data_IF_223622438121
#
_entry.id   IF_223622438121
#
_cell.length_a   1.000
_cell.length_b   1.000
_cell.length_c   1.000
_cell.angle_alpha   90.00
_cell.angle_beta   90.00
_cell.angle_gamma   90.00
#
_symmetry.space_group_name_H-M   'P 1'
#
loop_
_entity.id
_entity.type
_entity.pdbx_description
1 polymer ?
#
# COMPACT_ATOMS: atom_id res chain seq x y z
N UNK A 1 51.25 -29.36 6.62
CA UNK A 1 51.25 -28.02 6.07
C UNK A 1 50.82 -28.20 4.64
N UNK A 2 49.97 -28.78 3.72
CA UNK A 2 49.66 -26.89 2.85
C UNK A 2 48.71 -26.95 2.98
N UNK A 3 48.28 -25.70 2.59
CA UNK A 3 46.98 -24.74 2.60
C UNK A 3 46.25 -24.79 0.98
N UNK A 4 44.96 -25.82 2.27
CA UNK A 4 43.64 -25.66 0.94
C UNK A 4 43.18 -24.45 1.07
N UNK A 5 43.14 -23.80 -0.28
CA UNK A 5 42.21 -22.91 -1.07
C UNK A 5 41.49 -22.43 -0.66
N UNK A 6 40.68 -22.06 -0.28
CA UNK A 6 39.30 -21.01 -0.21
C UNK A 6 38.77 -20.86 -1.33
N UNK A 7 38.54 -21.46 -2.00
CA UNK A 7 37.51 -21.14 -3.13
C UNK A 7 36.91 -20.02 -3.18
N UNK A 8 36.61 -19.17 -3.22
CA UNK A 8 35.90 -17.79 -3.15
C UNK A 8 35.25 -18.09 -4.39
N UNK A 9 33.91 -18.50 -4.45
CA UNK A 9 32.98 -18.81 -5.92
C UNK A 9 32.58 -17.68 -5.37
N UNK A 10 32.84 -16.86 -7.15
CA UNK A 10 32.01 -15.79 -7.67
C UNK A 10 30.37 -15.74 -7.48
N UNK A 11 29.96 -14.70 -6.33
CA UNK A 11 28.43 -14.51 -6.06
C UNK A 11 27.85 -14.58 -7.29
N UNK A 12 26.68 -15.40 -7.75
CA UNK A 12 25.84 -15.40 -8.71
C UNK A 12 25.20 -13.57 -9.22
N UNK A 13 25.69 -13.55 -10.15
CA UNK A 13 24.46 -11.96 -10.19
C UNK A 13 23.00 -12.12 -9.97
N UNK A 14 23.31 -11.23 -8.53
CA UNK A 14 21.93 -11.15 -7.95
C UNK A 14 20.71 -10.32 -9.55
N UNK A 15 19.45 -11.80 -9.61
CA UNK A 15 19.04 -11.41 -9.71
C UNK A 15 17.75 -9.96 -8.93
N UNK A 16 17.26 -9.41 -9.46
CA UNK A 16 16.23 -8.90 -8.67
C UNK A 16 14.97 -9.19 -8.42
N UNK A 17 15.00 -10.44 -7.95
CA UNK A 17 14.03 -11.21 -7.15
C UNK A 17 14.31 -11.33 -5.28
N UNK A 18 15.52 -10.94 -5.24
CA UNK A 18 15.66 -11.31 -3.35
C UNK A 18 15.68 -9.78 -2.43
N UNK A 19 14.88 -8.72 -3.06
CA UNK A 19 14.83 -7.77 -2.18
C UNK A 19 15.03 -7.65 -0.67
N UNK A 20 14.60 -8.81 -0.24
CA UNK A 20 14.86 -9.50 1.42
C UNK A 20 15.13 -10.79 1.92
N UNK A 21 15.90 -11.49 0.10
CA UNK A 21 16.58 -12.69 0.99
C UNK A 21 17.65 -12.14 1.75
N UNK A 22 18.54 -11.19 2.09
CA UNK A 22 19.37 -11.03 2.50
C UNK A 22 19.06 -11.12 4.42
N UNK A 23 17.86 -10.79 4.56
CA UNK A 23 17.57 -10.73 5.65
C UNK A 23 16.66 -12.28 6.28
N UNK A 24 16.84 -13.05 5.83
CA UNK A 24 16.89 -14.38 6.21
C UNK A 24 18.15 -15.77 6.23
N UNK A 25 18.31 -16.15 7.31
CA UNK A 25 19.14 -17.36 7.02
C UNK A 25 18.54 -18.13 7.09
N UNK A 26 18.93 -19.47 6.48
CA UNK A 26 18.64 -20.97 6.89
C UNK A 26 18.63 -21.85 7.71
N UNK A 27 18.22 -21.99 9.11
CA UNK A 27 18.41 -22.75 9.95
C UNK A 27 18.04 -24.01 9.71
N UNK A 28 19.20 -25.52 10.31
CA UNK A 28 18.79 -27.07 9.71
C UNK A 28 18.07 -27.28 11.16
N UNK A 29 17.10 -28.11 11.31
CA UNK A 29 16.85 -28.45 12.35
C UNK A 29 15.97 -30.00 12.04
N UNK A 30 16.31 -30.75 13.10
CA UNK A 30 16.52 -32.66 13.10
C UNK A 30 14.86 -32.40 13.80
N UNK A 31 14.00 -33.13 12.93
CA UNK A 31 12.52 -33.28 13.43
C UNK A 31 12.84 -34.54 14.52
N UNK A 32 11.52 -35.12 15.22
CA UNK A 32 11.26 -36.07 16.06
C UNK A 32 11.86 -37.47 15.27
N UNK A 33 11.15 -37.31 13.91
CA UNK A 33 11.88 -38.52 13.36
C UNK A 33 13.29 -38.87 12.74
N UNK A 34 13.98 -37.79 13.26
CA UNK A 34 15.71 -38.21 13.16
C UNK A 34 15.67 -37.31 11.32
N UNK A 35 15.03 -36.42 11.05
CA UNK A 35 14.82 -35.96 9.28
C UNK A 35 15.36 -34.36 9.77
N UNK A 36 16.06 -33.91 8.93
CA UNK A 36 16.91 -32.46 8.35
C UNK A 36 15.80 -32.20 8.00
N UNK A 37 15.64 -30.99 8.53
CA UNK A 37 14.44 -29.83 8.04
C UNK A 37 15.09 -28.46 7.61
N UNK A 38 14.81 -27.96 6.72
CA UNK A 38 15.23 -26.82 6.74
C UNK A 38 14.15 -25.83 7.20
N UNK A 39 14.39 -24.81 7.62
CA UNK A 39 13.55 -23.72 8.02
C UNK A 39 14.61 -21.88 7.84
N UNK A 40 13.22 -21.50 7.20
CA UNK A 40 14.09 -19.80 7.12
C UNK A 40 13.96 -18.90 8.12
N UNK A 41 14.78 -18.51 8.99
CA UNK A 41 14.82 -17.57 10.13
C UNK A 41 15.11 -16.57 9.56
N UNK A 42 14.56 -14.93 9.88
CA UNK A 42 14.14 -13.82 9.90
C UNK A 42 15.53 -13.41 10.18
N UNK A 43 16.68 -12.48 10.32
CA UNK A 43 17.90 -12.27 10.89
C UNK A 43 18.05 -10.80 10.84
N UNK A 44 16.90 -10.21 9.60
CA UNK A 44 17.01 -8.39 9.18
C UNK A 44 16.58 -7.50 10.44
N UNK A 45 16.94 -6.56 10.48
CA UNK A 45 16.52 -5.62 11.02
C UNK A 45 14.64 -5.64 11.38
N UNK A 46 14.29 -4.97 12.68
CA UNK A 46 13.08 -5.30 13.34
C UNK A 46 12.36 -3.41 12.92
N UNK A 47 11.01 -3.51 12.98
CA UNK A 47 10.27 -2.09 13.11
C UNK A 47 9.48 -1.73 14.27
N UNK A 48 9.72 -1.31 14.94
CA UNK A 48 9.00 -0.79 16.35
C UNK A 48 7.61 -0.21 16.06
N UNK A 49 6.88 -0.42 17.15
CA UNK A 49 5.61 0.23 16.68
C UNK A 49 5.77 0.81 18.02
N UNK A 50 5.49 2.18 18.48
CA UNK A 50 5.33 2.72 19.77
C UNK A 50 3.85 3.18 20.46
N UNK A 51 3.09 2.90 20.06
CA UNK A 51 1.46 2.98 19.96
C UNK A 51 1.27 2.34 21.04
N UNK A 52 0.04 2.74 21.48
CA UNK A 52 -0.67 1.65 22.48
C UNK A 52 -1.45 0.77 21.40
N UNK A 53 -1.54 -0.35 22.13
CA UNK A 53 -2.36 -1.45 21.26
C UNK A 53 -3.87 -0.94 20.80
N UNK A 54 -4.50 -0.21 21.82
CA UNK A 54 -5.69 0.35 21.71
C UNK A 54 -5.76 1.17 20.23
N UNK A 55 -4.79 2.26 20.28
CA UNK A 55 -4.65 3.50 19.50
C UNK A 55 -4.59 2.75 18.06
N UNK A 56 -3.46 1.82 18.25
CA UNK A 56 -3.16 1.09 17.17
C UNK A 56 -4.58 0.43 16.59
N UNK A 57 -4.71 -0.30 17.18
CA UNK A 57 -6.42 -1.19 16.35
C UNK A 57 -7.18 -0.07 16.04
N UNK A 58 -7.65 0.91 16.56
CA UNK A 58 -8.61 1.91 16.05
C UNK A 58 -7.76 2.74 14.88
N UNK A 59 -6.81 3.07 14.37
CA UNK A 59 -6.41 3.04 13.25
C UNK A 59 -6.15 2.27 12.11
N UNK A 60 -6.38 0.81 12.92
CA UNK A 60 -5.78 -0.21 11.46
C UNK A 60 -7.68 -0.43 10.50
N UNK A 61 -8.23 -0.16 12.05
CA UNK A 61 -9.84 -0.72 11.75
C UNK A 61 -10.23 0.75 10.87
N UNK A 62 -9.92 1.84 11.03
CA UNK A 62 -10.14 3.16 10.35
C UNK A 62 -9.50 2.86 8.81
N UNK A 63 -8.39 1.81 8.59
CA UNK A 63 -7.77 2.02 7.58
C UNK A 63 -8.88 0.72 6.25
N UNK A 64 -8.75 -0.34 7.02
CA UNK A 64 -9.69 -1.07 6.61
C UNK A 64 -11.11 -0.78 6.23
N UNK A 65 -11.67 0.33 6.91
CA UNK A 65 -12.75 0.74 6.62
C UNK A 65 -12.66 1.89 5.32
N UNK A 66 -11.84 2.66 5.70
CA UNK A 66 -11.22 3.61 4.04
C UNK A 66 -10.91 2.39 2.93
N UNK A 67 -10.33 1.35 2.95
CA UNK A 67 -9.88 0.49 2.09
C UNK A 67 -11.36 -0.11 1.68
N UNK A 68 -12.22 -0.43 2.19
CA UNK A 68 -13.75 -1.22 1.67
C UNK A 68 -14.34 -0.25 1.01
N UNK A 69 -14.90 1.32 1.69
CA UNK A 69 -15.05 2.44 0.84
C UNK A 69 -14.51 2.96 -0.27
N UNK A 70 -13.48 3.11 -0.12
CA UNK A 70 -12.73 3.40 -1.86
C UNK A 70 -12.63 2.75 -2.33
N UNK A 71 -12.08 1.00 -2.71
CA UNK A 71 -12.76 -0.08 -3.07
C UNK A 71 -14.16 0.27 -3.98
N UNK A 72 -15.21 0.27 -3.26
CA UNK A 72 -16.35 0.61 -3.37
C UNK A 72 -16.79 1.01 -4.59
N UNK A 73 -16.70 2.85 -3.95
CA UNK A 73 -16.21 3.88 -4.69
C UNK A 73 -15.64 3.30 -6.31
N UNK A 74 -14.23 3.21 -6.18
CA UNK A 74 -13.78 3.05 -7.51
C UNK A 74 -14.54 1.96 -8.44
N UNK A 75 -15.27 0.90 -7.49
CA UNK A 75 -15.80 -0.24 -8.76
C UNK A 75 -17.40 -0.17 -8.90
N UNK A 76 -17.65 1.04 -8.02
CA UNK A 76 -19.16 1.38 -8.29
C UNK A 76 -19.18 2.62 -9.62
N UNK A 77 -18.00 2.90 -10.05
CA UNK A 77 -17.93 3.66 -11.61
C UNK A 77 -18.92 3.63 -12.75
N UNK A 78 -19.26 2.27 -12.77
CA UNK A 78 -20.04 1.60 -13.89
C UNK A 78 -22.01 1.88 -13.45
N UNK A 79 -22.46 1.94 -11.61
CA UNK A 79 -23.41 2.01 -11.78
C UNK A 79 -24.44 3.65 -12.32
N UNK A 80 -24.80 3.76 -13.29
CA UNK A 80 -25.05 5.09 -14.45
C UNK A 80 -24.76 5.06 -15.12
N UNK A 81 -25.70 5.81 -16.00
CA UNK A 81 -26.02 5.98 -17.04
C UNK A 81 -24.93 7.19 -17.47
N UNK A 82 -23.52 6.91 -17.95
CA UNK A 82 -22.85 8.01 -18.20
C UNK A 82 -22.89 8.89 -19.84
N UNK A 83 -24.06 10.08 -19.14
CA UNK A 83 -23.95 10.57 -20.61
C UNK A 83 -22.96 11.67 -20.95
N UNK A 84 -21.54 11.60 -20.49
CA UNK A 84 -20.41 12.20 -20.95
C UNK A 84 -19.68 11.22 -21.91
N UNK A 85 -19.66 12.06 -23.16
CA UNK A 85 -19.13 11.78 -24.47
C UNK A 85 -17.40 11.49 -24.28
N UNK A 86 -16.81 11.33 -23.16
CA UNK A 86 -15.37 11.57 -23.04
C UNK A 86 -14.85 10.68 -21.82
N UNK A 87 -15.16 9.09 -22.85
CA UNK A 87 -14.46 7.75 -22.17
C UNK A 87 -13.17 8.44 -21.57
N UNK A 88 -12.45 8.87 -22.90
CA UNK A 88 -11.15 8.95 -22.36
C UNK A 88 -10.58 9.90 -20.66
N UNK A 89 -11.85 10.50 -20.82
CA UNK A 89 -11.23 11.58 -19.46
C UNK A 89 -11.70 11.05 -18.16
N UNK A 90 -12.03 10.50 -18.27
CA UNK A 90 -12.75 9.54 -16.90
C UNK A 90 -12.76 7.77 -16.88
N UNK A 91 -13.01 7.10 -18.01
CA UNK A 91 -12.40 5.65 -17.90
C UNK A 91 -11.40 5.31 -17.37
N UNK A 92 -9.77 6.08 -18.01
CA UNK A 92 -8.76 5.95 -17.89
C UNK A 92 -8.26 6.18 -16.36
N UNK A 93 -8.56 7.04 -15.86
CA UNK A 93 -8.35 7.35 -14.70
C UNK A 93 -8.89 6.00 -13.92
N UNK A 94 -10.19 5.85 -13.82
CA UNK A 94 -11.04 5.21 -13.15
C UNK A 94 -10.08 3.58 -13.01
N UNK A 95 -9.67 2.58 -14.32
CA UNK A 95 -9.04 1.66 -14.71
C UNK A 95 -7.74 1.52 -13.83
N UNK A 96 -7.16 2.84 -14.12
CA UNK A 96 -5.90 2.83 -13.51
C UNK A 96 -5.49 3.18 -12.11
N UNK A 97 -6.89 3.63 -10.92
CA UNK A 97 -6.91 3.43 -10.24
C UNK A 97 -7.46 1.92 -9.61
N UNK A 98 -8.17 0.71 -10.26
CA UNK A 98 -7.86 -0.52 -9.61
C UNK A 98 -6.74 -1.33 -9.83
N UNK A 99 -5.68 -0.38 -9.95
CA UNK A 99 -4.29 -1.27 -9.71
C UNK A 99 -4.06 -0.71 -8.31
N UNK A 100 -4.17 0.48 -7.75
CA UNK A 100 -3.43 0.21 -6.20
C UNK A 100 -4.52 0.01 -5.54
N UNK A 101 -6.38 -0.26 -5.50
CA UNK A 101 -7.12 -1.06 -5.06
C UNK A 101 -6.71 -2.81 -5.12
N UNK A 102 -6.11 -2.85 -5.91
CA UNK A 102 -5.53 -4.38 -5.96
C UNK A 102 -4.67 -4.40 -4.93
N UNK A 103 -3.24 -3.64 -4.80
CA UNK A 103 -1.97 -3.79 -3.97
C UNK A 103 -2.85 -3.57 -2.90
N UNK A 104 -3.68 -2.82 -2.33
CA UNK A 104 -4.41 -2.42 -0.54
C UNK A 104 -4.78 -4.23 -0.21
N UNK A 105 -5.55 -4.55 -1.41
CA UNK A 105 -6.09 -5.98 -0.77
C UNK A 105 -4.49 -7.12 -0.73
N UNK A 106 -3.76 -6.74 -1.00
CA UNK A 106 -2.49 -7.34 -1.09
C UNK A 106 -1.55 -6.98 0.85
N UNK A 107 -1.98 -5.81 0.89
CA UNK A 107 -1.11 -4.86 1.55
C UNK A 107 -1.95 -5.28 3.58
N UNK A 108 -3.22 -5.33 2.92
CA UNK A 108 -3.88 -5.48 4.14
C UNK A 108 -3.52 -6.47 5.38
N UNK A 109 -3.15 -8.17 4.52
CA UNK A 109 -2.95 -8.60 5.78
C UNK A 109 -1.74 -8.80 6.36
N UNK A 110 -0.88 -7.51 5.85
CA UNK A 110 0.69 -7.62 6.50
C UNK A 110 0.65 -6.60 7.77
N UNK A 111 -0.56 -6.26 7.76
CA UNK A 111 -0.74 -4.86 8.95
C UNK A 111 -0.98 -5.53 10.25
N UNK A 112 0.07 -4.86 11.30
CA UNK A 112 0.41 -5.12 12.77
C UNK A 112 -0.73 -5.16 13.13
N UNK A 113 -2.13 -5.90 13.36
CA UNK A 113 -2.86 -5.67 14.29
C UNK A 113 -2.52 -6.51 16.12
N UNK A 114 -1.55 -7.28 16.12
CA UNK A 114 -0.91 -7.80 17.56
C UNK A 114 0.28 -7.62 17.46
N UNK A 115 1.31 -7.63 17.18
CA UNK A 115 2.61 -7.69 16.81
C UNK A 115 3.17 -6.07 16.78
N UNK A 116 3.95 -6.02 18.25
CA UNK A 116 4.66 -4.68 17.84
C UNK A 116 6.18 -4.55 17.39
N UNK A 117 6.49 -5.40 16.89
CA UNK A 117 7.63 -5.74 16.51
C UNK A 117 6.99 -6.26 15.06
N UNK A 118 7.57 -5.59 14.18
CA UNK A 118 7.30 -6.09 12.41
C UNK A 118 8.53 -6.20 11.53
N UNK A 119 8.77 -7.44 11.25
CA UNK A 119 9.89 -7.17 10.04
C UNK A 119 9.62 -6.49 8.67
N UNK A 120 11.01 -6.07 8.77
CA UNK A 120 10.95 -4.41 7.31
C UNK A 120 10.09 -5.78 6.34
N UNK A 121 9.83 -6.79 5.80
CA UNK A 121 9.36 -7.13 4.53
C UNK A 121 7.82 -6.99 4.71
N UNK A 122 6.91 -6.98 6.06
CA UNK A 122 5.97 -6.94 6.50
C UNK A 122 5.70 -5.51 6.60
N UNK A 123 6.62 -4.36 7.07
CA UNK A 123 6.77 -3.06 7.15
C UNK A 123 6.32 -2.50 5.54
N UNK A 124 7.25 -2.71 5.13
CA UNK A 124 7.17 -2.01 3.39
C UNK A 124 6.23 -3.12 3.09
N UNK A 125 5.45 -3.59 2.71
CA UNK A 125 4.82 -4.48 2.22
C UNK A 125 3.39 -4.35 2.28
N UNK A 126 2.90 -3.91 3.45
CA UNK A 126 1.92 -3.72 4.49
C UNK A 126 1.47 -2.13 4.69
N UNK A 127 2.36 -1.33 5.58
CA UNK A 127 2.16 -0.04 5.76
C UNK A 127 2.75 0.86 4.76
N UNK A 128 3.45 0.80 4.46
CA UNK A 128 4.30 1.08 3.37
C UNK A 128 3.65 1.10 1.20
N UNK A 129 3.35 -0.01 1.23
CA UNK A 129 2.50 0.28 0.29
C UNK A 129 0.98 0.70 0.41
N UNK A 130 0.71 0.54 1.79
CA UNK A 130 -0.84 1.25 1.95
C UNK A 130 -0.74 2.58 1.79
N UNK A 131 0.73 3.31 2.30
CA UNK A 131 0.47 4.87 2.12
C UNK A 131 0.72 5.11 0.56
N UNK A 132 1.09 4.41 0.08
CA UNK A 132 1.78 4.61 -1.68
C UNK A 132 0.47 4.23 -2.18
N UNK A 133 -0.21 3.22 -2.25
CA UNK A 133 -1.44 2.75 -2.88
C UNK A 133 -2.92 4.00 -2.64
N UNK A 134 -3.09 4.58 -1.47
CA UNK A 134 -4.33 5.72 -0.72
C UNK A 134 -3.34 6.88 -1.94
N UNK A 135 -1.86 7.11 -1.71
CA UNK A 135 -1.49 8.51 -2.54
C UNK A 135 -1.98 8.49 -3.89
N UNK A 136 -1.29 7.16 -4.55
CA UNK A 136 -1.73 7.42 -5.72
C UNK A 136 -2.83 7.42 -6.39
N UNK A 137 -4.01 6.53 -5.18
CA UNK A 137 -5.66 6.93 -5.70
C UNK A 137 -5.95 8.54 -5.78
N UNK A 138 -5.74 9.09 -4.23
CA UNK A 138 -5.69 10.51 -4.50
C UNK A 138 -5.56 11.55 -5.70
N UNK A 139 -4.33 11.18 -6.18
CA UNK A 139 -3.69 11.51 -7.31
C UNK A 139 -4.48 11.39 -8.40
N UNK A 140 -4.62 10.53 -8.46
CA UNK A 140 -5.56 9.81 -9.84
C UNK A 140 -6.79 10.44 -9.95
N UNK A 141 -7.66 10.42 -8.57
CA UNK A 141 -9.45 10.83 -8.05
C UNK A 141 -9.16 12.02 -8.50
N UNK A 142 -8.06 13.07 -8.10
CA UNK A 142 -7.86 14.67 -8.32
C UNK A 142 -8.12 14.64 -9.60
N UNK A 143 -7.15 14.12 -10.28
CA UNK A 143 -6.93 14.11 -11.78
C UNK A 143 -8.59 13.98 -12.55
N UNK A 144 -9.00 12.57 -12.06
CA UNK A 144 -10.65 12.60 -12.64
C UNK A 144 -11.27 13.97 -12.50
N UNK A 145 -11.29 14.39 -10.96
CA UNK A 145 -11.71 15.29 -10.40
C UNK A 145 -12.01 16.83 -11.35
N UNK A 146 -10.53 17.11 -11.70
CA UNK A 146 -10.25 18.33 -12.27
C UNK A 146 -10.50 18.05 -13.79
N UNK A 147 -10.13 16.88 -14.34
CA UNK A 147 -10.66 16.74 -15.74
C UNK A 147 -12.33 17.10 -15.99
N UNK A 148 -13.57 16.58 -15.26
CA UNK A 148 -14.36 16.35 -15.31
C UNK A 148 -14.95 18.03 -14.96
N UNK A 149 -14.33 18.57 -14.04
CA UNK A 149 -14.77 19.86 -13.92
C UNK A 149 -14.41 20.98 -14.77
N UNK A 150 -13.45 20.71 -15.45
CA UNK A 150 -13.26 21.21 -16.88
C UNK A 150 -13.89 21.50 -17.88
N UNK A 151 -14.44 20.12 -17.87
CA UNK A 151 -15.35 19.50 -18.85
C UNK A 151 -16.64 19.77 -18.91
N UNK A 152 -17.01 20.12 -17.66
CA UNK A 152 -18.05 21.18 -17.33
C UNK A 152 -19.05 22.32 -17.31
N UNK A 153 -17.24 23.15 -17.12
CA UNK A 153 -17.00 24.34 -17.35
C UNK A 153 -17.48 24.95 -18.59
N UNK A 154 -16.24 24.67 -19.76
CA UNK A 154 -17.02 24.73 -21.05
C UNK A 154 -18.35 23.96 -21.47
N UNK A 155 -18.67 23.05 -21.23
CA UNK A 155 -20.29 22.88 -21.81
C UNK A 155 -21.70 23.51 -20.95
N UNK A 156 -21.34 24.07 -19.72
CA UNK A 156 -22.19 24.73 -19.23
C UNK A 156 -23.42 23.85 -18.52
N UNK A 157 -23.37 22.39 -18.86
CA UNK A 157 -24.48 21.42 -17.90
C UNK A 157 -23.78 20.94 -16.69
N UNK A 158 -24.22 21.92 -16.08
CA UNK A 158 -23.86 22.25 -14.68
C UNK A 158 -24.53 21.05 -13.99
N UNK A 159 -25.44 20.20 -14.32
CA UNK A 159 -26.66 19.92 -13.30
C UNK A 159 -27.75 19.30 -13.78
N UNK A 160 -27.84 19.15 -15.47
CA UNK A 160 -29.14 18.49 -16.09
C UNK A 160 -29.38 17.13 -15.53
N UNK A 161 -28.00 16.37 -15.36
CA UNK A 161 -28.52 14.86 -15.18
C UNK A 161 -28.32 14.03 -13.77
N UNK A 162 -28.93 13.80 -13.16
CA UNK A 162 -28.97 12.63 -11.89
C UNK A 162 -27.94 12.28 -11.25
N UNK A 163 -26.88 11.28 -12.53
CA UNK A 163 -26.13 10.49 -12.75
C UNK A 163 -24.32 11.28 -12.55
N UNK A 164 -24.67 12.79 -12.77
CA UNK A 164 -23.48 13.45 -12.87
C UNK A 164 -23.04 13.72 -11.32
N UNK A 165 -23.92 13.86 -10.56
CA UNK A 165 -23.48 14.71 -9.35
C UNK A 165 -23.17 12.98 -8.56
N UNK A 166 -24.03 12.04 -8.59
CA UNK A 166 -23.36 11.05 -8.33
C UNK A 166 -21.88 10.25 -8.28
N UNK A 167 -21.49 10.88 -10.00
CA UNK A 167 -20.27 10.75 -10.15
C UNK A 167 -19.21 11.66 -9.32
N UNK A 168 -19.70 12.66 -9.54
CA UNK A 168 -18.17 13.69 -8.51
C UNK A 168 -18.41 13.27 -7.02
N UNK A 169 -19.74 13.33 -6.70
CA UNK A 169 -20.02 12.38 -5.01
C UNK A 169 -18.64 11.40 -4.67
N UNK A 170 -19.09 10.49 -5.53
CA UNK A 170 -17.95 9.50 -5.74
C UNK A 170 -16.82 10.03 -5.66
N UNK A 171 -16.50 10.13 -6.03
CA UNK A 171 -14.91 10.66 -6.70
C UNK A 171 -14.54 11.67 -5.44
N UNK A 172 -15.31 12.56 -4.91
CA UNK A 172 -14.64 13.27 -3.87
C UNK A 172 -14.69 12.30 -2.62
N UNK A 173 -15.40 11.83 -2.40
CA UNK A 173 -15.93 10.37 -1.19
C UNK A 173 -14.27 9.66 -1.40
N UNK A 174 -13.94 9.26 -2.41
CA UNK A 174 -12.61 8.36 -3.04
C UNK A 174 -11.13 9.35 -2.35
N UNK A 175 -11.76 10.56 -3.07
CA UNK A 175 -10.49 11.55 -2.44
C UNK A 175 -10.27 11.52 -0.71
N UNK A 176 -11.31 12.07 -0.19
CA UNK A 176 -11.47 12.14 1.12
C UNK A 176 -10.55 10.83 1.78
N UNK A 177 -11.42 9.66 1.42
CA UNK A 177 -11.15 8.19 2.34
C UNK A 177 -9.84 8.39 2.42
N UNK A 178 -8.79 8.44 0.96
CA UNK A 178 -7.88 8.20 0.66
C UNK A 178 -6.81 9.04 1.56
N UNK A 179 -7.36 10.29 1.41
CA UNK A 179 -6.23 11.44 2.51
C UNK A 179 -6.99 10.69 3.35
N UNK A 180 -7.48 10.58 4.02
CA UNK A 180 -7.93 10.56 5.89
C UNK A 180 -7.05 9.20 6.12
N UNK A 181 -7.33 8.15 5.06
CA UNK A 181 -5.94 6.87 5.23
C UNK A 181 -4.49 7.20 5.48
N UNK A 182 -3.94 7.88 4.16
CA UNK A 182 -2.67 8.77 4.44
C UNK A 182 -2.51 9.42 5.72
N UNK A 183 -3.26 10.31 5.95
CA UNK A 183 -2.84 10.76 7.16
C UNK A 183 -3.03 9.92 8.37
N UNK A 184 -3.62 9.26 8.70
CA UNK A 184 -3.70 7.93 9.82
C UNK A 184 -2.82 7.25 9.83
N UNK A 185 -1.99 6.45 8.29
CA UNK A 185 -1.06 5.67 8.05
C UNK A 185 0.29 6.61 8.62
N UNK A 186 0.56 7.78 8.49
CA UNK A 186 1.28 9.26 8.55
C UNK A 186 1.85 9.22 9.95
N UNK A 187 0.58 9.21 10.66
CA UNK A 187 0.18 9.18 12.01
C UNK A 187 0.53 8.34 12.99
N UNK A 188 1.13 6.76 12.92
CA UNK A 188 1.48 5.71 12.88
C UNK A 188 2.81 6.31 13.48
N UNK A 189 3.71 6.28 14.93
CA UNK A 189 4.12 5.89 15.48
C UNK A 189 5.53 5.16 15.54
N UNK A 190 6.48 4.91 14.67
CA UNK A 190 7.68 3.95 13.92
C UNK A 190 8.91 4.13 14.26
N UNK A 191 9.93 3.42 14.96
CA UNK A 191 10.71 3.64 14.70
C UNK A 191 11.53 2.43 13.88
N UNK A 192 12.95 3.64 13.07
CA UNK A 192 12.93 2.77 11.71
C UNK A 192 14.47 3.15 11.72
N UNK A 193 14.63 3.38 13.16
CA UNK A 193 16.59 3.53 13.66
C UNK A 193 17.27 2.25 12.73
N UNK A 194 16.83 1.24 13.20
CA UNK A 194 17.81 -0.14 12.51
C UNK A 194 17.72 -0.25 10.77
N UNK A 195 16.38 0.32 10.34
CA UNK A 195 16.28 0.43 9.10
C UNK A 195 17.05 1.17 7.48
N UNK A 196 18.01 2.26 8.48
CA UNK A 196 19.05 3.00 8.14
C UNK A 196 18.12 3.46 6.67
N UNK A 197 17.18 3.57 6.84
CA UNK A 197 15.87 4.41 6.32
C UNK A 197 15.51 5.65 6.66
N UNK A 198 16.86 6.62 6.60
CA UNK A 198 16.03 8.16 6.80
C UNK A 198 15.10 8.36 6.14
N UNK A 199 13.99 8.86 7.21
CA UNK A 199 12.50 9.22 6.35
C UNK A 199 13.07 10.43 6.37
N UNK A 200 13.17 11.15 4.90
CA UNK A 200 12.97 12.98 4.87
C UNK A 200 12.01 13.39 5.14
N UNK A 201 11.41 13.18 6.63
CA UNK A 201 10.78 14.16 7.28
C UNK A 201 11.00 15.83 7.04
N UNK A 202 10.91 16.25 5.97
CA UNK A 202 11.10 17.58 5.65
C UNK A 202 9.25 17.90 6.51
N UNK A 203 9.42 18.15 7.50
CA UNK A 203 8.50 19.43 8.17
C UNK A 203 8.38 19.12 9.71
N UNK A 204 9.20 19.61 10.59
CA UNK A 204 8.51 19.83 11.81
C UNK A 204 8.14 21.36 11.86
#
# INVERSE_FOLDING_TARGET
>A
MPLLQKQKGESPRKRSVEKYADDYTVEYYTDEKGREKKRAVYIGPYVKIYEDEKSLKYKLIGILIASLLVVAAVLWSHAGEHASAWWFGTVIPQVAALFPCLYIGFALPNLPFKDRKLQRDKYMNGLIRLLNCFGAIAAIMAVEFVAEFIYRLIYKDWFFMSGDIIFLVKVVISIVFSVAAVIILRNIEVDETELGVERTNSNK
#
